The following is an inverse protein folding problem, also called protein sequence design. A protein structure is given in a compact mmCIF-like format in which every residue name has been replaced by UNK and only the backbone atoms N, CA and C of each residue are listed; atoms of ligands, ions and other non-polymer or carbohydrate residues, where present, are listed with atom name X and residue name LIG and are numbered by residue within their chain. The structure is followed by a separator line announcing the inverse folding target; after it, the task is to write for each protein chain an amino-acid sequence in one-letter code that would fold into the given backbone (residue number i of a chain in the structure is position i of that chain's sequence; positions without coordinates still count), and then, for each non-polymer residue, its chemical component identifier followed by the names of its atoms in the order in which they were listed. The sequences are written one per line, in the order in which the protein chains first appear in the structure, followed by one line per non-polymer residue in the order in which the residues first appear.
data_IF_250643429420
#
_entry.id   IF_250643429420
#
_cell.length_a   1.000
_cell.length_b   1.000
_cell.length_c   1.000
_cell.angle_alpha   90.00
_cell.angle_beta   90.00
_cell.angle_gamma   90.00
#
_symmetry.space_group_name_H-M   'P 1'
#
loop_
_entity.id
_entity.type
_entity.pdbx_description
1 polymer ?
#
# COMPACT_ATOMS: atom_id res chain seq x y z
N UNK A 1 -50.66 31.47 -26.70
CA UNK A 1 -51.51 30.68 -27.39
C UNK A 1 -50.77 29.46 -26.83
N UNK A 2 -51.13 28.66 -25.71
CA UNK A 2 -52.87 28.08 -25.17
C UNK A 2 -52.56 26.91 -26.45
N UNK A 3 -52.72 25.43 -25.97
CA UNK A 3 -53.49 24.69 -25.04
C UNK A 3 -52.82 23.65 -24.30
N UNK A 4 -52.71 23.41 -23.13
CA UNK A 4 -53.79 22.78 -22.05
C UNK A 4 -54.56 21.48 -22.74
N UNK A 5 -53.91 20.04 -22.25
CA UNK A 5 -54.77 19.16 -21.58
C UNK A 5 -54.42 18.12 -20.47
N UNK A 6 -54.61 18.60 -19.40
CA UNK A 6 -54.82 17.76 -17.76
C UNK A 6 -56.04 16.67 -18.72
N UNK A 7 -55.62 15.78 -17.75
CA UNK A 7 -57.19 14.60 -17.26
C UNK A 7 -56.59 13.79 -16.13
N UNK A 8 -57.30 14.22 -15.02
CA UNK A 8 -57.06 13.49 -13.76
C UNK A 8 -58.09 12.31 -13.41
N UNK A 9 -58.45 11.63 -12.82
CA UNK A 9 -59.22 10.48 -12.24
C UNK A 9 -58.70 9.35 -10.93
N UNK A 10 -58.20 9.87 -10.05
CA UNK A 10 -59.55 8.96 -8.99
C UNK A 10 -60.21 7.91 -9.24
N UNK A 11 -59.59 7.21 -7.59
CA UNK A 11 -59.94 7.17 -6.41
C UNK A 11 -60.30 5.96 -5.60
N UNK A 12 -60.04 5.88 -4.29
CA UNK A 12 -61.01 5.08 -2.98
C UNK A 12 -59.84 3.60 -2.70
N UNK A 13 -59.69 4.02 -0.94
CA UNK A 13 -60.02 3.67 0.13
C UNK A 13 -60.18 2.60 0.71
N UNK A 14 -60.22 2.10 1.63
CA UNK A 14 -60.76 1.38 2.60
C UNK A 14 -60.02 -0.19 2.79
N UNK A 15 -59.31 -0.59 3.64
CA UNK A 15 -59.42 -0.73 5.39
C UNK A 15 -60.11 -2.32 5.99
N UNK A 16 -59.38 -2.68 7.29
CA UNK A 16 -59.71 -3.69 7.84
C UNK A 16 -58.91 -5.31 7.66
N UNK A 17 -58.68 -5.82 8.59
CA UNK A 17 -58.64 -7.04 8.53
C UNK A 17 -56.84 -7.74 9.66
N UNK A 18 -57.49 -7.66 10.70
CA UNK A 18 -56.53 -8.01 12.07
C UNK A 18 -56.52 -9.98 11.95
N UNK A 19 -55.41 -9.62 12.94
CA UNK A 19 -55.25 -11.49 13.99
C UNK A 19 -54.93 -12.68 13.17
N UNK A 20 -53.72 -13.18 14.09
CA UNK A 20 -53.46 -14.15 14.38
C UNK A 20 -53.28 -15.54 13.79
N UNK A 21 -52.23 -16.31 13.83
CA UNK A 21 -52.08 -17.24 15.02
C UNK A 21 -51.01 -18.07 14.96
N UNK A 22 -50.21 -17.77 16.13
CA UNK A 22 -49.41 -18.77 16.96
C UNK A 22 -48.95 -20.58 16.53
N UNK A 23 -47.53 -21.26 16.78
CA UNK A 23 -46.74 -20.53 18.02
C UNK A 23 -45.90 -22.38 17.35
N UNK A 24 -44.55 -22.35 18.16
CA UNK A 24 -44.30 -22.85 18.92
C UNK A 24 -42.42 -22.48 18.86
N UNK A 25 -42.07 -22.28 19.79
CA UNK A 25 -41.64 -22.38 21.70
C UNK A 25 -40.56 -23.82 21.41
N UNK A 26 -39.25 -23.65 22.04
CA UNK A 26 -39.03 -23.40 23.17
C UNK A 26 -37.73 -22.31 23.72
N UNK A 27 -37.83 -21.70 24.55
CA UNK A 27 -36.56 -21.32 25.34
C UNK A 27 -36.50 -22.56 26.45
N UNK A 28 -35.33 -22.50 27.14
CA UNK A 28 -35.15 -22.54 28.78
C UNK A 28 -33.88 -22.11 28.98
N UNK A 29 -34.21 -21.15 30.21
CA UNK A 29 -33.07 -20.06 30.82
C UNK A 29 -32.48 -20.54 31.88
N UNK A 30 -30.82 -20.07 31.98
CA UNK A 30 -30.28 -19.45 33.37
C UNK A 30 -29.56 -20.65 33.97
N UNK A 31 -28.33 -20.66 33.99
CA UNK A 31 -27.90 -19.70 35.45
C UNK A 31 -27.02 -19.10 35.33
N UNK A 32 -26.24 -18.62 36.12
CA UNK A 32 -24.84 -17.75 36.78
C UNK A 32 -24.54 -18.08 38.05
N UNK A 33 -23.48 -18.58 38.06
CA UNK A 33 -22.57 -19.04 39.42
C UNK A 33 -21.17 -18.30 39.25
N UNK A 34 -19.99 -17.97 40.11
CA UNK A 34 -19.12 -17.58 39.83
C UNK A 34 -17.79 -18.51 39.79
N UNK A 35 -16.89 -17.84 39.59
CA UNK A 35 -15.25 -17.78 40.37
C UNK A 35 -14.63 -19.42 39.33
N UNK A 36 -13.37 -18.58 38.96
CA UNK A 36 -12.16 -19.98 39.00
C UNK A 36 -11.05 -19.67 37.92
N UNK A 37 -9.67 -19.56 38.33
CA UNK A 37 -8.62 -19.13 37.53
C UNK A 37 -8.13 -20.36 37.15
N UNK A 38 -7.42 -20.23 36.24
CA UNK A 38 -6.07 -21.20 35.06
C UNK A 38 -6.80 -22.11 34.72
N UNK A 39 -5.92 -21.68 33.08
CA UNK A 39 -6.00 -23.05 32.35
C UNK A 39 -5.56 -22.22 31.11
N UNK A 40 -4.12 -22.69 31.24
CA UNK A 40 -3.15 -22.67 29.90
C UNK A 40 -3.54 -22.71 28.53
N UNK A 41 -4.48 -22.53 28.09
CA UNK A 41 -4.46 -23.17 26.43
C UNK A 41 -3.41 -22.71 25.72
N UNK A 42 -2.68 -23.45 25.17
CA UNK A 42 -1.70 -23.48 24.44
C UNK A 42 -2.15 -23.17 22.82
N UNK A 43 -2.11 -21.60 22.75
CA UNK A 43 -1.97 -21.34 21.07
C UNK A 43 -1.16 -22.25 20.09
N UNK A 44 -1.61 -22.91 19.17
CA UNK A 44 -0.78 -23.99 18.17
C UNK A 44 -0.37 -23.04 17.46
N UNK A 45 1.18 -23.48 17.84
CA UNK A 45 2.50 -22.34 17.01
C UNK A 45 3.01 -23.31 16.03
N UNK A 46 2.61 -23.17 14.99
CA UNK A 46 3.28 -23.61 13.86
C UNK A 46 4.51 -23.87 14.01
N UNK A 47 5.32 -24.76 14.00
CA UNK A 47 7.22 -24.52 14.24
C UNK A 47 7.48 -24.78 12.46
N UNK A 48 8.32 -23.50 12.23
CA UNK A 48 8.93 -23.56 11.13
C UNK A 48 10.69 -24.28 11.50
N UNK A 49 10.89 -25.39 10.75
CA UNK A 49 12.23 -26.37 10.79
C UNK A 49 12.91 -24.95 10.95
N UNK A 50 13.93 -25.62 11.74
CA UNK A 50 15.39 -24.87 11.50
C UNK A 50 15.73 -25.51 10.90
N UNK A 51 16.87 -25.09 9.87
CA UNK A 51 17.78 -25.36 9.15
C UNK A 51 19.51 -24.74 9.97
N UNK A 52 20.48 -25.89 10.09
CA UNK A 52 21.67 -25.66 10.48
C UNK A 52 22.79 -24.60 9.64
N UNK A 53 23.51 -23.73 11.18
CA UNK A 53 24.27 -23.36 9.81
C UNK A 53 25.23 -23.65 9.39
N UNK A 54 25.90 -23.73 7.93
CA UNK A 54 26.57 -23.47 7.79
C UNK A 54 27.27 -22.40 6.57
N UNK A 55 28.97 -22.21 7.11
CA UNK A 55 29.85 -21.29 6.45
C UNK A 55 29.22 -20.53 4.86
N UNK A 56 29.65 -19.50 4.78
CA UNK A 56 30.29 -18.73 4.37
C UNK A 56 30.87 -17.46 4.48
N UNK A 57 32.14 -17.40 3.90
CA UNK A 57 32.67 -16.16 3.53
C UNK A 57 32.38 -14.82 3.76
N UNK A 58 33.95 -14.49 4.53
CA UNK A 58 34.88 -13.47 4.87
C UNK A 58 34.51 -11.98 3.42
N UNK A 59 34.50 -10.97 4.15
CA UNK A 59 34.23 -9.50 4.19
C UNK A 59 35.11 -9.20 3.09
N UNK A 60 34.71 -8.61 2.33
CA UNK A 60 35.58 -6.98 1.46
C UNK A 60 35.85 -5.63 2.00
N UNK A 61 36.49 -5.02 2.30
CA UNK A 61 36.50 -3.71 2.77
C UNK A 61 36.50 -3.06 1.85
N UNK A 62 35.65 -1.98 1.63
CA UNK A 62 35.29 -0.62 0.85
C UNK A 62 36.27 0.50 1.46
N UNK A 63 36.80 0.89 0.44
CA UNK A 63 37.61 2.53 0.29
C UNK A 63 37.63 3.29 -0.58
N UNK A 64 37.19 4.48 0.15
CA UNK A 64 37.60 5.57 -0.78
C UNK A 64 37.00 6.18 -1.59
N UNK A 65 36.30 7.19 -1.62
CA UNK A 65 36.09 8.07 -2.59
C UNK A 65 36.27 8.33 -4.01
N UNK A 66 35.14 8.67 -4.89
CA UNK A 66 35.51 9.76 -5.48
C UNK A 66 34.05 10.45 -6.00
N UNK A 67 33.62 12.21 -5.71
CA UNK A 67 32.15 12.54 -5.93
C UNK A 67 32.96 13.32 -7.64
N UNK A 68 31.21 13.55 -7.81
CA UNK A 68 31.36 14.84 -9.75
C UNK A 68 31.26 13.58 -10.57
N UNK A 69 30.26 13.52 -10.76
CA UNK A 69 29.52 14.00 -12.35
C UNK A 69 28.03 13.40 -11.85
N UNK A 70 27.48 15.06 -11.38
CA UNK A 70 25.99 14.84 -10.87
C UNK A 70 24.76 15.63 -12.36
N UNK A 71 23.96 14.58 -12.63
CA UNK A 71 22.66 15.22 -12.56
C UNK A 71 22.17 14.57 -14.43
N UNK A 72 22.58 13.80 -15.15
CA UNK A 72 22.45 13.79 -16.29
C UNK A 72 22.45 11.47 -16.26
N UNK A 73 22.69 11.26 -15.22
CA UNK A 73 22.38 9.65 -15.23
C UNK A 73 21.73 8.85 -14.00
N UNK A 74 20.83 9.56 -13.95
CA UNK A 74 19.78 8.55 -13.14
C UNK A 74 18.49 8.58 -13.65
N UNK A 75 17.90 8.54 -14.83
CA UNK A 75 17.05 7.77 -15.69
C UNK A 75 17.73 6.72 -16.36
N UNK A 76 18.61 6.46 -16.68
CA UNK A 76 19.70 5.50 -17.28
C UNK A 76 20.26 4.24 -15.97
N UNK A 77 20.31 4.67 -14.66
CA UNK A 77 20.91 3.88 -13.31
C UNK A 77 19.84 2.98 -13.24
N UNK A 78 18.61 3.32 -12.97
CA UNK A 78 17.06 2.35 -13.05
C UNK A 78 17.35 1.24 -14.36
N UNK A 79 17.34 1.82 -15.63
CA UNK A 79 16.78 1.11 -16.93
C UNK A 79 18.03 0.01 -16.75
N UNK A 80 19.08 0.02 -16.58
CA UNK A 80 20.51 -0.77 -16.70
C UNK A 80 20.01 -2.04 -16.49
N UNK A 81 19.23 -1.81 -15.35
CA UNK A 81 19.09 -3.61 -14.24
C UNK A 81 17.98 -4.48 -15.05
N UNK A 82 17.28 -3.69 -15.66
CA UNK A 82 15.50 -4.47 -16.22
C UNK A 82 15.95 -5.09 -17.36
N UNK A 83 17.06 -4.84 -18.48
CA UNK A 83 16.67 -5.46 -19.96
C UNK A 83 15.39 -4.94 -20.25
N UNK A 84 15.78 -5.15 -21.60
CA UNK A 84 14.79 -4.65 -22.66
C UNK A 84 13.28 -4.59 -22.64
N UNK A 85 13.34 -5.99 -21.95
CA UNK A 85 11.86 -6.15 -21.65
C UNK A 85 11.10 -5.91 -20.36
N UNK A 86 12.11 -5.28 -19.26
CA UNK A 86 11.57 -4.83 -18.10
C UNK A 86 11.79 -3.24 -18.36
N UNK A 87 12.19 -2.38 -19.47
CA UNK A 87 11.70 -1.35 -19.69
C UNK A 87 10.65 -1.11 -20.30
N UNK A 88 10.25 -1.80 -21.04
CA UNK A 88 9.00 -2.21 -22.07
C UNK A 88 7.41 -2.33 -20.95
N UNK A 89 8.32 -3.85 -20.06
CA UNK A 89 6.83 -3.41 -19.14
C UNK A 89 6.71 -2.24 -18.29
N UNK A 90 7.94 -1.46 -17.98
CA UNK A 90 7.39 -0.11 -16.82
C UNK A 90 6.71 1.31 -18.23
N UNK A 91 7.23 1.31 -19.50
CA UNK A 91 6.68 2.24 -20.21
C UNK A 91 5.08 1.42 -20.75
N UNK A 92 4.84 0.62 -20.73
CA UNK A 92 3.37 -0.07 -21.12
C UNK A 92 2.75 0.10 -19.75
N UNK A 93 3.08 -0.27 -18.86
CA UNK A 93 2.33 0.04 -17.07
C UNK A 93 2.48 1.38 -17.46
N UNK A 94 3.28 2.50 -17.45
CA UNK A 94 3.24 3.96 -16.92
C UNK A 94 2.23 4.24 -18.13
N UNK A 95 1.68 4.02 -19.42
CA UNK A 95 0.89 4.17 -20.49
C UNK A 95 -0.60 3.75 -20.21
N UNK A 96 -0.50 2.41 -19.46
CA UNK A 96 -1.61 2.18 -18.93
C UNK A 96 -2.53 2.37 -18.30
N UNK A 97 -1.66 3.19 -17.26
CA UNK A 97 -2.13 3.86 -15.91
C UNK A 97 -2.44 5.26 -15.88
N UNK A 98 -1.82 6.45 -17.24
CA UNK A 98 -1.97 7.17 -17.64
C UNK A 98 -3.32 7.71 -18.60
N UNK A 99 -3.84 6.57 -19.56
CA UNK A 99 -4.64 6.41 -19.94
C UNK A 99 -4.56 6.74 -21.10
N UNK A 100 -3.03 6.59 -21.88
CA UNK A 100 -2.88 6.56 -23.13
C UNK A 100 -2.86 5.33 -23.95
N UNK A 101 -3.27 4.24 -23.29
CA UNK A 101 -3.38 2.98 -23.09
C UNK A 101 -4.81 2.80 -23.46
N UNK A 102 -6.02 3.18 -23.67
CA UNK A 102 -7.28 3.11 -23.54
C UNK A 102 -7.85 1.80 -23.63
N UNK A 103 -9.09 1.49 -22.94
CA UNK A 103 -9.27 0.21 -22.71
C UNK A 103 -10.18 -0.15 -23.75
N UNK A 104 -10.59 0.80 -25.36
CA UNK A 104 -11.22 0.88 -26.31
C UNK A 104 -10.54 0.16 -27.55
N UNK A 105 -9.33 0.19 -27.58
CA UNK A 105 -8.13 0.02 -28.20
C UNK A 105 -7.49 -1.76 -27.79
N UNK A 106 -7.32 -2.50 -28.64
CA UNK A 106 -7.09 -3.53 -28.50
C UNK A 106 -4.90 -3.32 -28.28
N UNK A 107 -4.09 -4.21 -27.74
CA UNK A 107 -3.04 -4.07 -28.15
C UNK A 107 -2.01 -4.94 -28.78
N UNK A 108 -2.39 -4.18 -30.16
CA UNK A 108 -1.69 -5.25 -30.85
C UNK A 108 -0.39 -5.57 -30.66
N UNK A 109 0.60 -6.72 -30.25
CA UNK A 109 1.98 -7.02 -30.46
C UNK A 109 2.54 -6.17 -31.44
N UNK A 110 2.40 -6.29 -32.83
CA UNK A 110 3.16 -6.55 -33.88
C UNK A 110 2.99 -4.18 -33.83
N UNK A 111 2.44 -3.33 -33.64
CA UNK A 111 2.27 -2.08 -33.43
C UNK A 111 3.01 -1.89 -32.31
N UNK A 112 3.29 -2.04 -31.43
CA UNK A 112 3.91 -1.77 -30.19
C UNK A 112 5.68 -2.11 -30.41
N UNK A 113 6.02 -3.98 -30.70
CA UNK A 113 7.11 -4.15 -31.23
C UNK A 113 7.72 -3.23 -32.48
N UNK A 114 6.72 -2.90 -33.43
CA UNK A 114 7.66 -1.37 -34.36
C UNK A 114 7.62 -0.18 -33.88
N UNK A 115 6.94 0.46 -32.92
CA UNK A 115 6.74 1.49 -32.05
C UNK A 115 8.12 1.46 -30.98
N UNK A 116 7.92 0.67 -30.05
CA UNK A 116 9.52 0.40 -29.34
C UNK A 116 10.67 -0.25 -29.89
N UNK A 117 10.51 -0.60 -31.62
CA UNK A 117 11.81 -1.08 -31.67
C UNK A 117 12.39 -2.51 -31.06
N UNK A 118 11.26 -3.33 -30.65
CA UNK A 118 11.76 -4.62 -29.97
C UNK A 118 10.69 -6.04 -30.55
N UNK A 119 11.21 -6.80 -30.56
CA UNK A 119 10.72 -8.36 -31.10
C UNK A 119 9.46 -8.45 -30.48
N UNK A 120 8.73 -9.22 -31.30
CA UNK A 120 7.09 -9.61 -30.84
C UNK A 120 7.56 -10.67 -29.48
N UNK A 121 8.27 -10.93 -29.63
CA UNK A 121 8.56 -12.19 -28.22
C UNK A 121 8.58 -11.45 -26.83
N UNK A 122 9.05 -10.35 -27.16
CA UNK A 122 9.29 -9.13 -26.06
C UNK A 122 8.35 -8.66 -25.23
N UNK A 123 7.56 -8.27 -26.76
CA UNK A 123 6.20 -7.48 -26.10
C UNK A 123 5.40 -8.34 -25.54
N UNK A 124 5.07 -10.19 -26.07
CA UNK A 124 3.77 -11.03 -25.59
C UNK A 124 4.16 -11.28 -24.18
N UNK A 125 5.94 -11.37 -23.78
CA UNK A 125 6.17 -11.57 -22.34
C UNK A 125 5.83 -10.08 -21.55
N UNK A 126 6.03 -9.24 -22.21
CA UNK A 126 5.76 -8.02 -21.39
C UNK A 126 4.03 -8.04 -20.57
N UNK A 127 3.38 -8.03 -22.19
CA UNK A 127 2.12 -7.89 -21.78
C UNK A 127 1.69 -9.11 -20.72
N UNK A 128 2.61 -10.26 -20.82
CA UNK A 128 2.01 -11.39 -19.66
C UNK A 128 1.91 -11.17 -18.34
N UNK A 129 3.10 -9.73 -18.04
CA UNK A 129 3.92 -9.74 -16.88
C UNK A 129 2.88 -8.86 -16.58
N UNK A 130 2.13 -7.87 -17.29
CA UNK A 130 1.23 -6.54 -17.30
C UNK A 130 -0.36 -7.18 -17.20
N UNK A 131 -0.48 -8.62 -17.55
CA UNK A 131 -1.85 -9.74 -17.42
C UNK A 131 -1.39 -9.94 -16.11
N UNK A 132 -0.63 -10.30 -15.41
CA UNK A 132 -0.67 -11.32 -14.18
C UNK A 132 -1.13 -9.31 -13.03
N UNK A 133 -0.17 -8.27 -13.54
CA UNK A 133 -0.90 -7.66 -12.49
C UNK A 133 -2.01 -7.07 -12.72
N UNK A 134 -2.99 -7.68 -13.56
CA UNK A 134 -4.62 -7.38 -13.86
C UNK A 134 -4.54 -6.16 -14.52
N UNK A 135 -3.75 -5.47 -15.18
CA UNK A 135 -3.85 -4.25 -16.25
C UNK A 135 -4.29 -4.24 -17.54
N UNK A 136 -4.02 -5.96 -18.01
CA UNK A 136 -4.62 -6.13 -19.62
C UNK A 136 -5.07 -7.65 -19.20
N UNK A 137 -5.89 -7.91 -20.21
CA UNK A 137 -6.40 -9.61 -20.44
C UNK A 137 -6.25 -9.60 -21.77
N UNK A 138 -5.93 -10.73 -22.18
CA UNK A 138 -5.96 -11.73 -23.38
C UNK A 138 -7.24 -12.79 -23.73
N UNK A 139 -7.77 -12.35 -24.69
CA UNK A 139 -9.06 -13.13 -25.16
C UNK A 139 -8.92 -13.50 -26.33
N UNK A 140 -9.41 -14.92 -26.70
CA UNK A 140 -9.85 -15.26 -28.05
C UNK A 140 -10.33 -14.80 -28.98
N UNK A 141 -10.06 -14.51 -30.25
CA UNK A 141 -10.48 -12.99 -30.99
C UNK A 141 -11.05 -12.07 -30.92
N UNK A 142 -11.01 -11.45 -29.56
CA UNK A 142 -10.65 -10.23 -28.94
C UNK A 142 -9.61 -8.99 -29.11
N UNK A 143 -8.28 -10.36 -28.40
CA UNK A 143 -7.11 -9.35 -28.48
C UNK A 143 -6.10 -9.24 -27.28
N UNK A 144 -5.54 -8.48 -26.47
CA UNK A 144 -4.81 -8.37 -24.92
C UNK A 144 -5.85 -6.52 -25.14
N UNK A 145 -6.71 -6.62 -24.07
CA UNK A 145 -6.80 -5.04 -23.90
C UNK A 145 -6.66 -4.76 -22.53
N UNK A 146 -7.02 -3.87 -22.57
CA UNK A 146 -6.74 -2.89 -20.85
C UNK A 146 -8.29 -3.33 -19.89
N UNK A 147 -7.75 -3.62 -18.89
CA UNK A 147 -9.28 -3.96 -17.82
C UNK A 147 -9.43 -2.83 -17.05
N UNK A 148 -10.66 -2.80 -16.59
CA UNK A 148 -10.75 -1.51 -15.95
C UNK A 148 -10.41 -1.55 -14.22
N UNK A 149 -9.62 -0.14 -13.97
CA UNK A 149 -8.88 -0.31 -12.47
C UNK A 149 -9.72 -1.30 -11.44
N UNK A 150 -11.25 -1.55 -11.35
CA UNK A 150 -11.16 -2.48 -10.57
C UNK A 150 -10.63 -3.66 -10.38
N UNK A 151 -10.03 -4.26 -11.39
CA UNK A 151 -9.62 -5.31 -12.01
C UNK A 151 -7.99 -5.24 -11.74
N UNK A 152 -7.07 -4.22 -11.29
CA UNK A 152 -5.90 -4.27 -11.45
C UNK A 152 -5.18 -4.48 -10.03
N UNK A 153 -4.24 -5.28 -9.85
CA UNK A 153 -3.89 -5.39 -8.43
C UNK A 153 -2.88 -3.96 -8.11
N UNK A 154 -3.98 -3.04 -7.24
CA UNK A 154 -3.60 -1.68 -6.87
C UNK A 154 -2.70 -1.87 -5.62
N UNK A 155 -1.87 -3.12 -5.15
CA UNK A 155 -1.13 -3.09 -4.10
C UNK A 155 0.71 -3.92 -4.67
N UNK A 156 0.13 -3.81 -6.17
CA UNK A 156 1.44 -3.84 -6.89
C UNK A 156 2.34 -2.95 -7.19
N UNK A 157 3.73 -2.72 -5.98
CA UNK A 157 4.48 -1.43 -5.95
C UNK A 157 4.33 -1.01 -7.14
N UNK A 158 5.02 -1.57 -8.58
CA UNK A 158 5.31 -1.31 -9.63
C UNK A 158 3.73 -0.21 -10.21
N UNK A 159 2.70 -0.62 -9.99
CA UNK A 159 1.29 -0.21 -10.12
C UNK A 159 1.48 1.43 -9.03
N UNK A 160 1.71 1.28 -8.20
CA UNK A 160 1.48 2.01 -6.87
C UNK A 160 2.51 3.05 -7.81
N UNK A 161 3.50 2.78 -7.87
CA UNK A 161 4.67 3.91 -8.59
C UNK A 161 4.59 4.41 -10.00
N UNK A 162 3.45 3.68 -10.79
CA UNK A 162 2.86 4.14 -12.19
C UNK A 162 1.93 5.39 -12.16
N UNK A 163 0.78 5.03 -10.76
CA UNK A 163 0.04 5.61 -10.63
C UNK A 163 0.34 7.00 -9.65
N UNK A 164 1.09 7.04 -8.99
CA UNK A 164 1.65 8.23 -8.21
C UNK A 164 1.90 9.73 -9.21
N UNK A 165 2.34 9.65 -10.82
CA UNK A 165 2.69 10.32 -11.26
C UNK A 165 1.46 10.79 -12.12
N UNK A 166 0.16 9.67 -12.33
CA UNK A 166 -0.53 9.70 -12.90
C UNK A 166 -2.36 10.85 -12.99
N UNK A 167 -3.15 10.59 -13.46
CA UNK A 167 -4.58 11.38 -12.80
C UNK A 167 -5.20 11.30 -11.93
N UNK A 168 -4.80 9.88 -11.48
CA UNK A 168 -5.86 9.56 -9.82
C UNK A 168 -4.81 9.77 -8.93
N UNK A 169 -3.76 10.52 -8.58
CA UNK A 169 -2.47 9.95 -8.19
C UNK A 169 -3.14 10.70 -6.62
N UNK A 170 -3.72 11.71 -6.79
CA UNK A 170 -4.77 12.29 -5.28
C UNK A 170 -5.29 11.31 -4.40
N UNK A 171 -6.04 10.59 -5.42
CA UNK A 171 -6.93 9.51 -4.72
C UNK A 171 -6.08 8.69 -4.56
N UNK A 172 -4.98 7.87 -5.03
CA UNK A 172 -4.51 6.97 -4.62
C UNK A 172 -3.51 7.19 -3.31
N UNK A 173 -2.96 8.31 -2.83
CA UNK A 173 -2.01 8.87 -2.36
C UNK A 173 -3.04 8.80 -0.52
N UNK A 174 -4.57 9.22 -0.79
CA UNK A 174 -5.30 9.10 -0.07
C UNK A 174 -5.73 7.88 0.38
N UNK A 175 -5.78 6.94 -0.26
CA UNK A 175 -6.14 5.46 -0.02
C UNK A 175 -4.93 5.04 0.62
N UNK A 176 -3.58 5.40 0.08
CA UNK A 176 -2.69 4.84 0.76
C UNK A 176 -2.12 5.20 2.18
N UNK A 177 -2.71 6.69 2.57
CA UNK A 177 -2.90 7.46 3.68
C UNK A 177 -3.71 6.38 4.91
N UNK A 178 -4.96 5.96 4.65
CA UNK A 178 -5.83 5.52 5.41
C UNK A 178 -5.33 4.08 5.41
N UNK A 179 -4.95 3.16 4.77
CA UNK A 179 -4.14 2.36 5.03
C UNK A 179 -3.37 2.32 5.89
N UNK A 180 -2.26 2.83 5.67
CA UNK A 180 -1.32 3.00 6.86
C UNK A 180 -1.78 3.57 8.34
N UNK A 181 -2.79 4.45 7.94
CA UNK A 181 -3.57 4.95 9.29
C UNK A 181 -3.92 3.77 10.38
N UNK A 182 -4.16 2.44 9.50
CA UNK A 182 -4.98 1.53 9.98
C UNK A 182 -4.16 0.66 10.47
N UNK A 183 -2.76 0.12 9.88
CA UNK A 183 -2.35 -0.99 10.16
C UNK A 183 -0.76 -0.71 10.54
N UNK A 184 0.13 0.20 10.63
CA UNK A 184 1.05 0.43 11.18
C UNK A 184 0.86 1.29 12.91
N UNK A 185 0.13 1.24 13.09
CA UNK A 185 -0.33 1.83 14.72
C UNK A 185 -0.31 0.52 15.05
N UNK A 186 -0.95 -0.77 14.05
CA UNK A 186 -0.83 -2.10 15.31
C UNK A 186 0.39 -2.38 15.19
N UNK A 187 1.12 -2.64 14.00
CA UNK A 187 2.59 -3.25 13.74
C UNK A 187 3.47 -2.32 14.62
N UNK A 188 3.58 -1.41 15.07
CA UNK A 188 4.41 -0.60 16.70
C UNK A 188 3.64 -0.87 17.29
N UNK A 189 2.26 -1.35 18.21
CA UNK A 189 2.17 -2.02 19.35
C UNK A 189 2.49 -3.37 19.28
N UNK A 190 2.46 -4.11 17.91
CA UNK A 190 3.13 -5.41 18.60
C UNK A 190 4.54 -5.66 18.75
N UNK A 191 5.27 -4.60 18.01
CA UNK A 191 6.50 -4.97 17.62
C UNK A 191 7.38 -4.14 19.12
N UNK A 192 6.77 -3.58 19.85
CA UNK A 192 6.76 -3.54 21.52
C UNK A 192 6.70 -4.49 21.99
N UNK A 193 8.03 -4.88 22.92
CA UNK A 193 8.25 -6.54 23.50
C UNK A 193 8.16 -7.45 23.16
N UNK A 194 8.87 -7.87 21.42
CA UNK A 194 8.73 -8.43 20.74
C UNK A 194 10.39 -8.74 20.24
N UNK A 195 11.14 -7.81 20.66
CA UNK A 195 12.67 -7.19 20.54
C UNK A 195 13.59 -8.25 19.74
N UNK A 196 13.58 -8.08 18.24
CA UNK A 196 14.58 -8.15 17.32
C UNK A 196 15.76 -7.50 17.73
N UNK A 197 16.90 -7.25 18.54
CA UNK A 197 17.66 -6.13 18.64
C UNK A 197 18.51 -5.99 17.38
N UNK A 198 18.42 -6.68 16.26
CA UNK A 198 19.52 -5.92 15.02
C UNK A 198 18.18 -5.14 14.35
N UNK A 199 16.95 -5.37 14.55
CA UNK A 199 15.66 -4.27 14.05
C UNK A 199 15.63 -3.51 14.85
N UNK A 200 15.54 -3.39 15.87
CA UNK A 200 15.97 -2.02 16.74
C UNK A 200 16.71 -0.89 16.86
N UNK A 201 18.03 -2.07 16.25
CA UNK A 201 19.24 -1.12 16.32
C UNK A 201 19.14 -0.22 14.87
N UNK A 202 18.22 -0.76 13.81
CA UNK A 202 18.21 -0.15 12.94
C UNK A 202 17.09 0.77 12.70
N UNK A 203 16.27 0.45 13.44
CA UNK A 203 15.50 1.76 13.68
C UNK A 203 15.80 2.45 14.14
N UNK A 204 16.71 2.37 15.24
CA UNK A 204 17.26 3.62 16.13
C UNK A 204 18.10 4.19 14.25
N UNK A 205 19.34 3.74 13.64
CA UNK A 205 19.92 3.98 12.82
C UNK A 205 19.16 4.80 11.90
N UNK A 206 18.05 4.30 11.81
CA UNK A 206 16.76 5.41 10.23
C UNK A 206 16.92 6.79 11.08
N UNK A 207 16.05 6.63 12.26
CA UNK A 207 16.54 8.11 12.81
C UNK A 207 17.09 9.05 12.71
N UNK A 208 18.17 8.60 13.11
CA UNK A 208 19.91 8.86 13.26
C UNK A 208 20.25 9.98 11.55
N UNK A 209 19.61 9.31 10.52
CA UNK A 209 19.84 9.24 9.26
C UNK A 209 18.69 10.74 9.36
N UNK A 210 17.50 10.46 9.50
CA UNK A 210 16.46 11.36 9.33
C UNK A 210 16.82 12.56 9.63
N UNK A 211 17.30 12.18 10.92
CA UNK A 211 18.04 13.70 11.47
C UNK A 211 18.90 14.73 11.22
N UNK A 212 19.92 13.80 10.73
CA UNK A 212 21.28 14.33 9.92
C UNK A 212 21.10 14.88 8.68
N UNK A 213 20.14 13.76 7.89
CA UNK A 213 19.03 14.46 6.27
C UNK A 213 18.79 15.69 6.62
N UNK A 214 17.83 16.30 7.40
CA UNK A 214 16.46 16.94 7.94
C UNK A 214 17.54 18.50 8.03
N UNK A 215 18.80 18.27 8.70
CA UNK A 215 19.66 19.49 9.29
C UNK A 215 20.71 19.75 8.07
N UNK A 216 20.78 18.86 6.71
CA UNK A 216 21.32 19.07 5.39
C UNK A 216 20.34 19.93 4.59
N UNK A 217 19.25 19.63 5.01
CA UNK A 217 17.73 19.74 3.75
C UNK A 217 17.77 18.86 3.20
N UNK A 218 18.74 17.70 3.12
CA UNK A 218 18.63 16.23 2.13
C UNK A 218 17.05 15.08 2.41
N UNK A 219 16.03 16.06 1.32
CA UNK A 219 14.89 15.39 1.44
C UNK A 219 14.98 14.22 0.67
N UNK A 220 15.75 13.58 -0.17
CA UNK A 220 15.83 12.24 -1.10
C UNK A 220 16.03 11.71 0.45
N UNK A 221 17.16 11.25 1.21
CA UNK A 221 17.96 10.64 1.86
C UNK A 221 16.73 10.54 3.17
N UNK A 222 16.41 11.79 3.23
CA UNK A 222 15.34 11.56 4.84
C UNK A 222 14.18 10.55 4.13
N UNK A 223 13.62 10.84 2.97
CA UNK A 223 11.92 10.45 2.76
C UNK A 223 12.62 8.42 2.61
N UNK A 224 13.94 8.28 1.85
CA UNK A 224 14.48 6.93 2.07
C UNK A 224 15.08 6.40 3.58
N UNK A 225 14.95 7.13 4.51
CA UNK A 225 15.43 6.90 6.00
C UNK A 225 14.16 6.19 6.41
N UNK A 226 13.30 7.32 5.95
CA UNK A 226 11.18 7.35 6.30
C UNK A 226 10.79 6.16 6.04
N UNK A 227 10.68 5.88 4.85
CA UNK A 227 10.46 4.36 3.94
C UNK A 227 10.53 3.14 4.82
N UNK A 228 12.02 3.07 4.98
CA UNK A 228 12.86 2.10 5.51
C UNK A 228 12.24 1.92 7.29
N UNK A 229 12.46 2.98 7.82
CA UNK A 229 11.94 2.98 8.70
C UNK A 229 10.73 1.89 9.79
N UNK A 230 9.51 2.68 8.58
CA UNK A 230 8.04 2.35 8.52
C UNK A 230 8.36 0.57 8.09
N UNK A 231 8.88 0.26 7.15
CA UNK A 231 8.97 -0.96 6.61
C UNK A 231 9.61 -1.86 7.77
N UNK A 232 11.05 -1.38 8.51
CA UNK A 232 11.09 -2.19 9.20
C UNK A 232 10.88 -2.58 10.71
N UNK A 233 9.49 -1.08 11.10
CA UNK A 233 8.89 -1.69 11.54
C UNK A 233 7.73 -2.37 11.92
N UNK A 234 7.14 -2.31 10.56
CA UNK A 234 5.97 -3.64 10.27
C UNK A 234 6.90 -5.06 10.12
N UNK A 235 8.10 -5.29 10.05
CA UNK A 235 8.86 -6.25 9.81
C UNK A 235 8.70 -6.57 11.21
N UNK A 236 9.24 -5.74 11.89
CA UNK A 236 9.35 -6.12 13.59
C UNK A 236 8.01 -6.70 14.25
N UNK A 237 6.76 -6.61 13.75
CA UNK A 237 5.82 -6.72 14.41
C UNK A 237 5.56 -8.07 14.55
N UNK A 238 6.51 -9.15 14.11
CA UNK A 238 6.00 -10.65 14.30
C UNK A 238 4.86 -10.72 14.40
N UNK A 239 4.09 -10.19 12.86
CA UNK A 239 2.74 -10.44 12.03
C UNK A 239 2.98 -10.55 10.76
N UNK A 240 3.23 -12.13 10.56
CA UNK A 240 3.72 -12.79 8.89
C UNK A 240 2.63 -11.61 7.62
N UNK A 241 1.32 -11.40 8.26
CA UNK A 241 0.28 -10.89 7.44
C UNK A 241 0.59 -9.55 7.37
N UNK A 242 1.16 -8.39 8.68
CA UNK A 242 1.73 -6.99 8.41
C UNK A 242 2.51 -7.60 7.39
N UNK A 243 3.81 -8.62 7.69
CA UNK A 243 5.09 -8.53 6.61
C UNK A 243 4.92 -8.37 5.57
N UNK A 244 3.82 -8.85 4.83
CA UNK A 244 3.75 -8.71 3.17
C UNK A 244 3.24 -7.82 2.77
N UNK A 245 2.74 -6.32 3.63
CA UNK A 245 2.39 -5.19 3.84
C UNK A 245 3.34 -4.15 3.39
N UNK A 246 4.58 -4.48 4.04
CA UNK A 246 5.91 -3.57 3.84
C UNK A 246 6.10 -3.33 3.33
N UNK A 247 6.02 -4.50 2.00
CA UNK A 247 6.42 -3.52 0.31
C UNK A 247 5.30 -2.43 0.17
N UNK A 248 4.32 -2.63 0.32
CA UNK A 248 3.25 -1.56 0.15
C UNK A 248 3.36 -0.15 0.56
N UNK A 249 3.71 -0.13 1.87
CA UNK A 249 3.94 0.77 3.02
C UNK A 249 4.98 1.59 2.16
N UNK A 250 6.34 1.28 1.84
CA UNK A 250 7.30 1.52 1.52
C UNK A 250 7.36 2.31 0.00
N UNK A 251 6.54 1.36 -0.77
CA UNK A 251 6.08 2.00 -2.14
C UNK A 251 5.11 3.72 -1.80
N UNK A 252 4.46 3.54 -1.15
CA UNK A 252 3.69 4.24 -0.49
C UNK A 252 4.40 5.83 -0.02
N UNK A 253 5.12 5.63 0.65
CA UNK A 253 6.08 6.31 1.46
C UNK A 253 7.29 6.92 0.10
N UNK A 254 7.74 6.28 -0.76
CA UNK A 254 8.45 6.77 -1.97
C UNK A 254 7.72 7.51 -2.93
N UNK A 255 6.41 7.24 -2.93
CA UNK A 255 5.83 7.65 -4.29
C UNK A 255 5.56 9.28 -3.20
N UNK A 256 4.78 9.02 -1.84
CA UNK A 256 4.38 10.33 -1.63
C UNK A 256 5.47 11.35 -0.44
N UNK A 257 6.57 11.01 -0.70
CA UNK A 257 8.06 11.59 -0.22
C UNK A 257 8.91 12.53 -1.19
N UNK A 258 7.92 12.04 -2.82
CA UNK A 258 8.89 13.18 -3.68
C UNK A 258 8.77 14.63 -3.61
N UNK A 259 9.81 15.44 -4.35
CA UNK A 259 9.75 16.68 -4.21
C UNK A 259 8.76 17.14 -5.08
N UNK A 260 8.25 16.33 -6.02
CA UNK A 260 6.89 16.55 -6.65
C UNK A 260 5.51 16.54 -6.20
N UNK A 261 5.60 15.73 -5.10
CA UNK A 261 3.84 15.24 -4.50
C UNK A 261 3.75 16.51 -3.85
N UNK A 262 4.45 17.56 -3.26
CA UNK A 262 3.83 18.92 -2.56
C UNK A 262 3.14 18.20 -0.82
N UNK A 263 4.28 16.90 -0.51
CA UNK A 263 4.00 16.62 1.12
C UNK A 263 5.09 17.41 2.21
N UNK A 264 4.06 17.89 3.22
CA UNK A 264 5.10 19.22 4.08
C UNK A 264 6.58 18.49 4.18
N UNK A 265 7.26 19.44 4.23
CA UNK A 265 9.22 19.14 4.10
C UNK A 265 8.54 18.55 5.91
N UNK A 266 9.73 17.41 5.60
CA UNK A 266 10.00 17.16 7.33
C UNK A 266 10.09 18.06 8.03
N UNK A 267 9.88 17.72 9.53
CA UNK A 267 9.66 18.89 10.13
C UNK A 267 10.26 18.19 11.53
N UNK A 268 10.78 18.66 12.72
CA UNK A 268 11.16 18.58 13.74
C UNK A 268 9.91 17.29 14.75
N UNK A 269 8.38 17.88 14.62
CA UNK A 269 7.93 17.19 15.50
C UNK A 269 7.81 15.53 14.99
N UNK A 270 7.59 15.67 13.43
CA UNK A 270 7.52 13.98 12.72
C UNK A 270 8.82 13.33 13.65
N UNK A 271 10.40 13.81 13.28
CA UNK A 271 11.50 13.50 13.59
C UNK A 271 10.98 13.08 15.49
N UNK A 272 10.52 13.73 16.00
CA UNK A 272 9.96 13.45 17.48
C UNK A 272 9.03 12.53 17.57
N UNK A 273 8.80 12.06 16.90
CA UNK A 273 7.65 11.09 16.65
C UNK A 273 8.41 9.68 16.27
N UNK A 274 9.32 9.69 15.64
CA UNK A 274 9.80 8.50 15.37
C UNK A 274 10.72 8.43 16.68
N UNK A 275 11.34 9.01 16.93
CA UNK A 275 12.54 8.61 18.31
C UNK A 275 11.63 7.60 19.39
N UNK A 276 10.04 8.57 19.62
CA UNK A 276 9.09 8.27 20.51
C UNK A 276 9.14 6.75 20.12
N UNK A 277 8.42 6.72 19.24
CA UNK A 277 8.37 5.04 18.45
C UNK A 277 9.98 4.14 19.19
N UNK A 278 10.90 4.55 18.54
CA UNK A 278 12.37 3.73 18.90
C UNK A 278 12.12 3.63 20.82
N UNK A 279 11.87 4.34 21.12
CA UNK A 279 12.00 4.54 22.68
C UNK A 279 11.07 3.62 23.22
N UNK A 280 9.71 3.61 22.91
CA UNK A 280 8.78 2.97 23.27
C UNK A 280 8.55 1.27 22.71
N UNK A 281 9.41 1.18 21.77
CA UNK A 281 10.07 -0.40 21.39
C UNK A 281 10.74 -0.93 22.12
N UNK A 282 11.93 0.09 22.41
CA UNK A 282 12.96 -0.24 23.60
C UNK A 282 12.18 -0.80 24.82
N UNK A 283 11.61 -0.06 24.89
CA UNK A 283 11.15 -0.10 26.65
C UNK A 283 10.00 -1.05 27.07
N UNK A 284 9.70 -1.46 25.61
CA UNK A 284 8.43 -2.70 25.55
C UNK A 284 6.66 -1.76 25.47
N UNK A 285 6.90 -0.66 25.51
CA UNK A 285 5.57 0.02 26.01
C UNK A 285 4.87 0.20 24.41
N UNK A 286 3.69 -0.48 24.37
CA UNK A 286 3.12 -1.39 23.40
C UNK A 286 1.79 -0.49 23.20
N UNK A 287 1.29 0.87 24.23
CA UNK A 287 0.50 1.45 24.17
C UNK A 287 1.19 2.91 23.49
N UNK A 288 2.60 3.40 24.13
CA UNK A 288 3.01 4.24 23.86
C UNK A 288 3.82 4.45 22.47
N UNK A 289 3.97 3.06 21.99
CA UNK A 289 4.47 3.00 20.40
C UNK A 289 3.24 3.21 19.35
N UNK A 290 2.03 2.51 19.52
CA UNK A 290 0.47 2.92 18.87
C UNK A 290 0.66 3.86 18.91
N UNK A 291 0.50 4.66 19.99
CA UNK A 291 0.17 6.52 20.22
C UNK A 291 1.04 7.70 19.25
N UNK A 292 2.46 7.23 19.20
CA UNK A 292 3.37 7.81 19.24
C UNK A 292 3.10 7.29 17.11
N UNK A 293 3.20 5.95 16.85
CA UNK A 293 2.91 6.10 15.68
C UNK A 293 1.79 6.92 14.87
N UNK A 294 0.57 6.64 16.12
CA UNK A 294 -0.42 7.39 15.68
C UNK A 294 -0.30 9.23 15.27
N UNK A 295 0.17 9.99 16.50
CA UNK A 295 0.68 11.12 16.07
C UNK A 295 1.20 11.45 14.80
N UNK A 296 2.43 10.69 14.50
CA UNK A 296 3.23 10.60 13.46
C UNK A 296 2.89 10.87 11.89
N UNK A 297 1.49 9.94 11.86
CA UNK A 297 0.66 10.12 10.34
C UNK A 297 -0.70 10.97 11.34
N UNK A 298 -0.88 11.59 12.20
CA UNK A 298 -2.04 13.10 11.38
C UNK A 298 -1.54 13.60 11.32
N UNK A 299 -0.28 14.05 11.22
CA UNK A 299 0.56 15.52 10.51
C UNK A 299 0.43 15.49 9.25
N UNK A 300 -0.44 14.95 8.55
CA UNK A 300 -1.31 14.82 7.10
C UNK A 300 -2.80 15.37 7.59
N UNK A 301 -3.05 16.44 8.14
CA UNK A 301 -4.32 17.37 8.32
C UNK A 301 -4.66 17.46 6.85
N UNK A 302 -5.19 17.39 5.58
CA UNK A 302 -6.62 17.38 4.12
C UNK A 302 -6.60 16.36 3.60
N UNK A 303 -6.75 14.95 4.49
CA UNK A 303 -7.90 14.52 3.59
C UNK A 303 -9.10 14.46 4.21
N UNK A 304 -10.19 15.80 3.38
CA UNK A 304 -11.72 15.74 3.35
C UNK A 304 -11.94 14.27 2.89
N UNK A 305 -12.53 13.64 3.54
CA UNK A 305 -13.52 12.51 3.62
C UNK A 305 -14.39 12.61 2.51
N UNK A 306 -14.02 13.01 1.43
CA UNK A 306 -15.10 12.80 0.05
C UNK A 306 -15.72 11.01 0.32
N UNK A 307 -16.37 10.54 0.89
CA UNK A 307 -16.51 9.22 0.84
C UNK A 307 -17.02 9.14 -0.52
N UNK A 308 -16.43 8.72 -1.51
CA UNK A 308 -17.28 8.19 -3.07
C UNK A 308 -18.36 7.62 -2.71
N UNK A 309 -19.58 7.97 -3.39
CA UNK A 309 -21.08 7.80 -3.84
C UNK A 309 -21.48 6.73 -4.05
N UNK A 310 -22.09 5.92 -3.70
CA UNK A 310 -22.37 4.32 -3.86
C UNK A 310 -21.73 4.29 -5.35
N UNK A 311 -21.30 3.00 -5.60
CA UNK A 311 -21.16 2.64 -7.54
C UNK A 311 -22.28 2.23 -8.35
N UNK A 312 -23.29 3.10 -8.80
CA UNK A 312 -24.20 2.64 -9.40
C UNK A 312 -23.77 1.79 -10.05
N UNK A 313 -24.59 0.65 -10.18
CA UNK A 313 -24.16 -0.64 -10.87
C UNK A 313 -25.12 -0.01 -12.12
N UNK A 314 -24.10 -0.14 -13.49
CA UNK A 314 -24.81 0.53 -14.88
C UNK A 314 -24.36 -1.03 -15.96
#
# INVERSE_FOLDING_TARGET
MLFTKDLKGRASHADKGCVSTLAHTMMTAARSADSGLAGSGELDRYPYAETPAGERAAARPWGGSDSELGRASRRGAASRGRGLHGQLVQQLGQMIVSGDLGADRPLVPEEIGQRFEVSRTVVRESLRVLEAKGLVSARPNVGTRVRPVSDWNLLDPDIIEWRAFGPHRDDQRRELAELRWTIEPLAARLAAGHGREDLQQRLGDMVEIMGHSMGQGDTITFSRADAEFHALLIQAAGNRMLEHLSGIVSAALHVSGGPVTGCDRPGDASLAHHARIVDALASGDSAGAETAMRQLLVVHPDVDRVVPAPREQH
#
